data_IF_250843267640
#
_entry.id   IF_250843267640
#
_cell.length_a   1.000
_cell.length_b   1.000
_cell.length_c   1.000
_cell.angle_alpha   90.00
_cell.angle_beta   90.00
_cell.angle_gamma   90.00
#
_symmetry.space_group_name_H-M   'P 1'
#
loop_
_entity.id
_entity.type
_entity.pdbx_description
1 polymer ?
#
# COMPACT_ATOMS: atom_id res chain seq x y z
N UNK A 1 -7.75 9.23 12.72
CA UNK A 1 -7.64 10.51 12.07
C UNK A 1 -6.52 11.73 12.83
N UNK A 2 -7.26 11.92 14.32
CA UNK A 2 -5.92 13.07 15.10
C UNK A 2 -4.14 13.28 14.59
N UNK A 3 -3.36 11.90 14.63
CA UNK A 3 -2.33 12.16 13.82
C UNK A 3 -1.88 12.42 12.17
N UNK A 4 -2.79 11.97 11.55
CA UNK A 4 -2.98 12.54 10.11
C UNK A 4 -3.24 13.89 10.03
N UNK A 5 -4.09 14.55 11.11
CA UNK A 5 -4.34 15.78 11.21
C UNK A 5 -2.87 16.61 11.67
N UNK A 6 -2.29 16.25 12.69
CA UNK A 6 -1.14 16.62 13.20
C UNK A 6 -0.08 16.79 12.43
N UNK A 7 0.29 15.98 11.11
CA UNK A 7 1.09 15.28 10.79
C UNK A 7 0.80 16.40 9.23
N UNK A 8 0.06 16.68 8.99
CA UNK A 8 -0.60 17.79 7.48
C UNK A 8 -0.37 19.26 7.88
N UNK A 9 -1.08 19.24 9.41
CA UNK A 9 -1.34 20.88 9.75
C UNK A 9 -0.37 21.48 9.83
N UNK A 10 1.23 21.50 10.11
CA UNK A 10 2.07 22.77 10.04
C UNK A 10 2.80 22.68 8.20
N UNK A 11 2.39 23.86 8.01
CA UNK A 11 2.48 24.49 6.93
C UNK A 11 2.40 23.69 5.77
N UNK A 12 1.44 23.83 5.13
CA UNK A 12 1.33 22.84 3.56
C UNK A 12 2.62 23.11 2.88
N UNK A 13 3.40 22.08 2.96
CA UNK A 13 4.51 22.14 2.03
C UNK A 13 4.72 21.64 0.45
N UNK A 14 3.55 22.21 -0.15
CA UNK A 14 3.18 22.80 -1.20
C UNK A 14 2.20 23.58 -1.56
N UNK A 15 2.72 24.81 -2.35
CA UNK A 15 1.31 25.90 -2.78
C UNK A 15 0.07 25.21 -2.90
N UNK A 16 -1.05 26.47 -2.51
CA UNK A 16 -2.40 25.43 -2.46
C UNK A 16 -3.15 25.25 -3.59
N UNK A 17 -2.33 25.89 -4.85
CA UNK A 17 -3.08 25.19 -5.99
C UNK A 17 -2.41 24.09 -6.54
N UNK A 18 -0.97 23.56 -6.57
CA UNK A 18 -0.74 22.22 -6.53
C UNK A 18 -1.24 20.90 -5.65
N UNK A 19 -1.44 21.47 -3.83
CA UNK A 19 -2.19 20.48 -3.27
C UNK A 19 -3.55 20.25 -3.76
N UNK A 20 -4.82 21.09 -4.46
CA UNK A 20 -5.43 20.49 -4.99
C UNK A 20 -5.62 19.58 -5.63
N UNK A 21 -5.01 19.85 -6.61
CA UNK A 21 -4.90 18.80 -7.78
C UNK A 21 -4.14 17.62 -7.15
N UNK A 22 -3.13 17.47 -6.64
CA UNK A 22 -2.35 16.39 -6.34
C UNK A 22 -3.37 15.21 -5.28
N UNK A 23 -3.92 16.27 -4.21
CA UNK A 23 -4.47 15.15 -3.21
C UNK A 23 -5.54 14.49 -3.66
N UNK A 24 -6.59 15.28 -4.56
CA UNK A 24 -7.14 13.68 -5.44
C UNK A 24 -6.10 12.50 -5.85
N UNK A 25 -5.32 12.87 -6.16
CA UNK A 25 -4.27 12.20 -7.15
C UNK A 25 -4.27 10.64 -6.02
N UNK A 26 -3.40 11.70 -5.26
CA UNK A 26 -2.62 10.74 -3.51
C UNK A 26 -3.91 9.95 -3.17
N UNK A 27 -5.28 10.35 -3.58
CA UNK A 27 -6.39 9.66 -2.76
C UNK A 27 -6.89 8.46 -3.41
N UNK A 28 -6.59 8.21 -4.70
CA UNK A 28 -7.00 6.74 -5.88
C UNK A 28 -6.14 5.99 -5.17
N UNK A 29 -5.54 5.94 -4.91
CA UNK A 29 -4.32 4.27 -4.19
C UNK A 29 -4.85 3.93 -2.84
N UNK A 30 -5.05 4.59 -1.78
CA UNK A 30 -5.85 4.24 -0.92
C UNK A 30 -7.35 4.43 -1.24
N UNK A 31 -7.88 4.71 -1.86
CA UNK A 31 -9.37 4.62 -2.41
C UNK A 31 -9.60 2.84 -2.58
N UNK A 32 -8.41 2.80 -3.66
CA UNK A 32 -8.82 1.11 -4.28
C UNK A 32 -8.25 0.54 -3.64
N UNK A 33 -7.05 0.38 -2.68
CA UNK A 33 -6.54 -0.53 -1.62
C UNK A 33 -7.91 -0.76 -0.61
N UNK A 34 -8.53 0.43 0.21
CA UNK A 34 -9.67 0.57 0.89
C UNK A 34 -10.99 -0.71 0.06
N UNK A 35 -10.89 -0.48 -1.39
CA UNK A 35 -11.96 -1.48 -1.75
C UNK A 35 -11.88 -2.31 -1.98
N UNK A 36 -10.74 -3.10 -2.31
CA UNK A 36 -9.67 -4.27 -2.45
C UNK A 36 -9.97 -4.83 -1.23
N UNK A 37 -9.52 -4.73 0.00
CA UNK A 37 -10.10 -4.90 1.44
C UNK A 37 -10.78 -5.60 2.21
N UNK A 38 -11.64 -4.29 1.36
CA UNK A 38 -13.08 -4.76 1.98
C UNK A 38 -14.28 -5.85 0.89
N UNK A 39 -13.60 -5.60 -0.44
CA UNK A 39 -14.43 -6.69 -1.47
C UNK A 39 -13.79 -8.47 -1.03
N UNK A 40 -12.58 -7.84 -1.17
CA UNK A 40 -12.00 -9.39 -0.71
C UNK A 40 -12.36 -10.23 0.93
N UNK A 41 -12.73 -9.37 1.73
CA UNK A 41 -13.13 -9.52 2.80
C UNK A 41 -14.65 -9.99 3.00
N UNK A 42 -15.29 -9.51 1.78
CA UNK A 42 -16.78 -9.62 1.97
C UNK A 42 -17.14 -11.41 1.10
N UNK A 43 -16.56 -10.85 -0.17
CA UNK A 43 -16.71 -11.97 -0.90
C UNK A 43 -15.78 -12.66 -1.19
N UNK A 44 -14.23 -13.55 -0.23
CA UNK A 44 -13.67 -14.15 -0.19
C UNK A 44 -12.56 -14.07 -1.96
N UNK A 45 -11.66 -14.54 -2.33
CA UNK A 45 -11.00 -14.80 -3.45
C UNK A 45 -11.64 -15.82 -4.23
N UNK A 46 -13.25 -16.40 -3.79
CA UNK A 46 -13.78 -17.17 -5.19
C UNK A 46 -13.11 -18.66 -5.60
N UNK A 47 -12.87 -18.66 -4.14
CA UNK A 47 -11.96 -20.32 -3.93
C UNK A 47 -10.33 -20.56 -4.52
N UNK A 48 -9.94 -19.41 -5.10
CA UNK A 48 -8.36 -19.16 -5.49
C UNK A 48 -7.53 -18.10 -4.40
N UNK A 49 -6.28 -19.03 -4.35
CA UNK A 49 -5.18 -18.68 -3.35
C UNK A 49 -4.68 -17.54 -3.51
N UNK A 50 -4.11 -16.75 -2.03
CA UNK A 50 -3.31 -14.90 -2.44
C UNK A 50 -2.58 -15.33 -3.72
N UNK A 51 -1.82 -16.46 -4.25
CA UNK A 51 -1.09 -16.60 -4.93
C UNK A 51 -1.92 -16.08 -6.62
N UNK A 52 -2.67 -16.94 -6.72
CA UNK A 52 -3.50 -16.67 -7.36
C UNK A 52 -4.55 -15.69 -7.96
N UNK A 53 -4.55 -15.34 -7.24
CA UNK A 53 -5.22 -13.63 -6.86
C UNK A 53 -3.85 -13.08 -7.47
N UNK A 54 -2.66 -12.75 -6.73
CA UNK A 54 -1.92 -11.80 -7.16
C UNK A 54 -1.16 -11.65 -8.98
N UNK A 55 -0.95 -13.17 -9.00
CA UNK A 55 -0.83 -13.57 -10.46
C UNK A 55 -2.31 -12.64 -11.31
N UNK A 56 -3.51 -12.98 -11.04
CA UNK A 56 -4.76 -12.51 -11.81
C UNK A 56 -4.57 -10.97 -11.87
N UNK A 57 -4.54 -10.03 -11.20
CA UNK A 57 -4.02 -8.70 -10.45
C UNK A 57 -2.73 -8.33 -11.41
N UNK A 58 -1.86 -9.29 -11.53
CA UNK A 58 -0.21 -8.62 -11.85
C UNK A 58 -0.60 -8.72 -13.59
N UNK A 59 -1.67 -10.25 -14.22
CA UNK A 59 -1.65 -10.25 -15.59
C UNK A 59 -2.35 -9.03 -16.11
N UNK A 60 -3.71 -8.51 -15.67
CA UNK A 60 -4.35 -7.49 -15.82
C UNK A 60 -3.67 -5.98 -15.61
N UNK A 61 -3.03 -5.78 -14.93
CA UNK A 61 -1.98 -5.01 -14.01
C UNK A 61 -0.92 -5.10 -15.60
N UNK A 62 -0.32 -5.84 -16.36
CA UNK A 62 0.59 -5.69 -17.10
C UNK A 62 -0.23 -5.66 -18.40
N UNK A 63 -1.04 -6.11 -19.17
CA UNK A 63 -1.73 -5.38 -19.74
C UNK A 63 -2.39 -3.81 -20.26
N UNK A 64 -2.93 -3.07 -18.70
CA UNK A 64 -3.01 -1.72 -18.62
C UNK A 64 -1.87 -1.00 -19.10
N UNK A 65 -0.74 -1.70 -17.47
CA UNK A 65 1.05 -1.17 -18.08
C UNK A 65 1.38 -1.03 -19.70
N UNK A 66 1.37 -1.95 -20.19
CA UNK A 66 1.29 -1.53 -21.66
C UNK A 66 0.98 -0.83 -22.40
N UNK A 67 -0.45 -0.90 -22.33
CA UNK A 67 -1.17 0.07 -23.34
C UNK A 67 -0.68 1.59 -23.01
N UNK A 68 -0.77 1.71 -21.81
CA UNK A 68 -0.05 3.60 -21.13
C UNK A 68 1.42 3.42 -21.64
N UNK A 69 2.24 2.43 -21.49
CA UNK A 69 3.74 2.62 -21.70
C UNK A 69 3.58 3.22 -23.37
N UNK A 70 2.72 2.20 -24.39
CA UNK A 70 3.04 2.67 -25.90
C UNK A 70 1.97 3.81 -26.08
N UNK A 71 0.99 3.71 -25.50
CA UNK A 71 0.27 5.29 -26.14
C UNK A 71 1.06 6.47 -25.17
N UNK A 72 1.61 6.67 -24.27
CA UNK A 72 2.21 7.61 -23.50
C UNK A 72 4.13 7.86 -24.67
N UNK A 73 4.53 6.78 -25.14
CA UNK A 73 5.76 6.86 -25.86
C UNK A 73 6.61 6.43 -24.51
N UNK A 74 6.20 5.72 -23.49
CA UNK A 74 7.50 5.41 -22.15
C UNK A 74 7.82 3.82 -22.59
N UNK A 75 7.49 3.06 -23.44
CA UNK A 75 7.77 1.79 -23.78
C UNK A 75 9.33 1.61 -23.89
N UNK A 76 9.49 0.67 -22.70
CA UNK A 76 10.67 -0.03 -22.21
C UNK A 76 11.01 -1.71 -22.77
N UNK A 77 11.81 -1.98 -23.72
CA UNK A 77 11.77 -3.02 -24.33
C UNK A 77 12.37 -4.58 -23.21
N UNK A 78 11.73 -5.34 -22.89
CA UNK A 78 12.28 -6.17 -21.81
C UNK A 78 13.10 -7.30 -21.97
N UNK A 79 13.84 -7.26 -23.67
CA UNK A 79 14.73 -7.87 -23.99
C UNK A 79 16.26 -7.45 -23.46
N UNK A 80 17.20 -8.67 -24.05
CA UNK A 80 18.72 -7.47 -23.28
C UNK A 80 19.32 -6.69 -24.42
N UNK A 81 20.32 -5.72 -23.87
CA UNK A 81 21.16 -6.27 -22.62
C UNK A 81 20.45 -5.65 -21.43
N UNK A 82 20.32 -6.28 -20.24
CA UNK A 82 19.98 -6.56 -18.89
C UNK A 82 21.00 -5.65 -18.15
N UNK A 83 20.51 -4.17 -17.49
CA UNK A 83 21.80 -3.85 -16.67
C UNK A 83 20.86 -3.44 -15.07
N UNK A 84 21.80 -2.56 -14.54
CA UNK A 84 21.49 -2.69 -12.88
C UNK A 84 19.85 -2.10 -12.67
N UNK A 85 19.31 -1.10 -13.75
CA UNK A 85 17.83 -0.56 -13.60
C UNK A 85 17.03 -1.63 -13.88
N UNK A 86 17.22 -2.95 -14.43
CA UNK A 86 16.36 -3.77 -14.57
C UNK A 86 16.65 -4.75 -13.49
N UNK A 87 17.81 -5.15 -13.16
CA UNK A 87 17.67 -6.13 -12.18
C UNK A 87 16.76 -4.89 -10.79
N UNK A 88 17.37 -4.24 -10.52
CA UNK A 88 16.67 -3.28 -9.52
C UNK A 88 14.99 -3.40 -9.33
N UNK A 89 14.44 -3.30 -10.98
CA UNK A 89 12.98 -3.35 -11.10
C UNK A 89 12.25 -4.63 -10.93
N UNK A 90 13.35 -5.67 -11.14
CA UNK A 90 12.79 -7.11 -10.86
C UNK A 90 12.64 -7.47 -9.55
N UNK A 91 13.96 -7.23 -8.67
CA UNK A 91 13.96 -7.29 -7.09
C UNK A 91 12.57 -6.05 -6.64
N UNK A 92 12.90 -5.37 -7.18
CA UNK A 92 11.51 -4.38 -6.69
C UNK A 92 9.89 -5.14 -6.59
N UNK A 93 9.56 -5.79 -8.33
CA UNK A 93 8.64 -6.67 -8.44
C UNK A 93 8.56 -7.96 -7.99
N UNK A 94 9.29 -8.60 -7.11
CA UNK A 94 9.51 -10.32 -6.70
C UNK A 94 9.30 -9.64 -5.35
N UNK A 95 9.90 -8.76 -4.35
CA UNK A 95 9.49 -8.15 -3.40
C UNK A 95 7.93 -7.61 -3.45
N UNK A 96 7.57 -6.96 -4.15
CA UNK A 96 6.24 -6.78 -4.39
C UNK A 96 5.15 -7.99 -4.30
N UNK A 97 5.66 -8.51 -4.86
CA UNK A 97 4.41 -10.22 -5.62
C UNK A 97 4.54 -10.59 -4.00
N UNK A 98 5.53 -10.88 -3.10
CA UNK A 98 5.98 -11.09 -1.60
C UNK A 98 4.88 -10.58 -0.87
N UNK A 99 5.16 -9.31 -0.98
CA UNK A 99 4.25 -8.13 0.31
C UNK A 99 2.87 -8.53 -0.03
N UNK A 100 2.46 -8.54 -1.43
CA UNK A 100 1.28 -8.04 -1.50
C UNK A 100 0.39 -9.41 -1.78
N UNK A 101 0.78 -10.74 -2.00
CA UNK A 101 0.55 -11.71 -1.59
C UNK A 101 0.01 -12.22 -0.09
N UNK A 102 1.01 -11.97 0.84
CA UNK A 102 1.20 -12.07 2.53
C UNK A 102 0.25 -10.91 3.00
N UNK A 103 -0.45 -9.95 1.83
CA UNK A 103 -1.43 -8.99 2.57
C UNK A 103 -2.52 -9.04 2.06
N UNK A 104 -3.29 -10.04 0.78
CA UNK A 104 -4.15 -10.59 0.40
C UNK A 104 -4.13 -11.69 1.32
N UNK A 105 -3.58 -12.43 2.27
CA UNK A 105 -3.70 -13.69 2.77
C UNK A 105 -3.97 -13.06 3.96
N UNK A 106 -3.32 -12.28 4.77
CA UNK A 106 -3.94 -11.27 5.79
C UNK A 106 -5.11 -11.25 6.05
N UNK A 107 -5.87 -10.26 5.20
CA UNK A 107 -7.32 -9.92 4.65
C UNK A 107 -8.21 -10.94 5.03
N UNK A 108 -7.88 -12.52 4.21
CA UNK A 108 -8.56 -12.97 3.93
C UNK A 108 -8.72 -14.18 5.49
N UNK A 109 -7.58 -14.30 6.28
CA UNK A 109 -7.35 -14.37 7.84
C UNK A 109 -7.93 -13.71 8.78
N UNK A 110 -7.37 -12.57 8.69
CA UNK A 110 -7.82 -11.33 9.97
C UNK A 110 -9.04 -9.84 9.48
N UNK A 111 -9.26 -10.19 8.53
CA UNK A 111 -10.19 -9.40 7.92
C UNK A 111 -9.07 -7.63 7.46
N UNK A 112 -10.16 -7.20 6.93
CA UNK A 112 -9.73 -6.03 6.39
C UNK A 112 -9.41 -4.90 7.23
N UNK A 113 -10.38 -4.43 8.37
CA UNK A 113 -9.55 -3.96 9.09
C UNK A 113 -8.61 -3.75 9.88
N UNK A 114 -8.27 -4.82 10.02
CA UNK A 114 -6.68 -5.53 10.42
C UNK A 114 -5.59 -5.57 9.86
N UNK A 115 -5.90 -6.12 8.41
CA UNK A 115 -4.99 -6.21 7.73
C UNK A 115 -4.68 -4.37 7.01
N UNK A 116 -5.66 -3.41 7.21
CA UNK A 116 -5.29 -2.00 6.91
C UNK A 116 -4.19 -1.34 7.71
N UNK A 117 -3.92 -2.42 9.07
CA UNK A 117 -2.80 -1.69 9.86
C UNK A 117 -1.56 -1.39 9.16
N UNK A 118 -1.62 -2.26 8.57
CA UNK A 118 -0.38 -3.00 8.06
C UNK A 118 0.48 -1.18 7.43
N UNK A 119 -0.57 -0.06 6.69
CA UNK A 119 0.06 1.43 6.40
C UNK A 119 0.26 1.71 7.53
N UNK A 120 -0.22 1.98 9.32
CA UNK A 120 0.91 2.46 9.82
C UNK A 120 2.39 1.62 10.16
N UNK A 121 2.43 0.76 9.79
CA UNK A 121 3.46 0.03 10.10
C UNK A 121 4.54 0.83 9.13
N UNK A 122 3.87 0.42 7.58
CA UNK A 122 4.61 0.59 6.16
C UNK A 122 5.52 2.28 6.21
N UNK A 123 3.98 3.14 7.08
CA UNK A 123 4.09 4.93 7.32
C UNK A 123 5.70 4.99 8.42
N UNK A 124 5.65 4.44 9.14
CA UNK A 124 6.55 4.01 10.54
C UNK A 124 7.81 3.66 9.51
N UNK A 125 7.78 2.79 8.97
CA UNK A 125 9.75 2.08 8.61
C UNK A 125 9.74 3.17 7.31
N UNK A 126 8.75 4.02 6.88
CA UNK A 126 9.12 4.89 5.85
C UNK A 126 10.05 5.74 6.69
N UNK A 127 9.73 6.34 7.46
CA UNK A 127 10.20 7.45 7.90
C UNK A 127 11.66 7.15 8.75
N UNK A 128 11.58 5.82 9.40
CA UNK A 128 13.05 5.11 9.67
C UNK A 128 13.65 4.74 8.65
N UNK A 129 13.42 4.68 7.27
CA UNK A 129 14.61 4.12 6.31
C UNK A 129 15.05 5.74 5.77
N UNK A 130 14.05 6.60 5.67
CA UNK A 130 14.74 8.16 4.98
C UNK A 130 15.55 7.97 6.51
N UNK A 131 15.44 8.03 7.48
CA UNK A 131 16.93 8.18 8.78
C UNK A 131 18.03 8.24 8.22
N UNK A 132 17.97 6.28 7.90
CA UNK A 132 19.13 5.39 7.46
C UNK A 132 19.65 5.92 6.75
N UNK A 133 18.80 6.24 5.42
CA UNK A 133 19.57 6.13 3.99
C UNK A 133 19.37 7.15 3.50
N UNK A 134 19.02 8.26 3.71
CA UNK A 134 18.95 9.44 3.82
C UNK A 134 19.52 10.84 4.37
N UNK A 135 19.75 10.38 5.67
CA UNK A 135 20.13 11.43 6.91
C UNK A 135 18.94 11.98 7.27
N UNK A 136 17.72 12.17 7.08
CA UNK A 136 16.84 12.95 6.80
C UNK A 136 16.86 12.87 8.50
N UNK A 137 16.03 14.62 8.66
CA UNK A 137 15.74 15.13 10.39
C UNK A 137 14.40 15.16 10.74
N UNK A 138 13.68 14.31 11.34
CA UNK A 138 12.08 15.00 10.83
C UNK A 138 11.79 15.94 12.43
N UNK A 139 10.91 16.59 12.74
CA UNK A 139 10.59 17.37 13.54
C UNK A 139 9.96 16.37 14.55
N UNK A 140 9.82 17.40 15.98
CA UNK A 140 9.09 16.27 17.10
C UNK A 140 7.97 16.11 17.00
N UNK A 141 7.12 16.90 15.91
CA UNK A 141 5.84 16.71 15.64
C UNK A 141 5.93 15.69 14.82
N UNK A 142 6.27 14.72 13.71
CA UNK A 142 6.17 14.11 12.84
C UNK A 142 6.15 13.15 14.23
N UNK A 143 7.49 12.64 15.38
CA UNK A 143 7.35 11.92 16.18
C UNK A 143 5.78 11.69 17.29
N UNK A 144 5.22 12.84 17.56
CA UNK A 144 4.08 12.68 17.94
C UNK A 144 3.01 12.30 17.55
N UNK A 145 3.05 12.78 16.15
CA UNK A 145 1.64 12.24 15.47
C UNK A 145 1.61 10.78 15.10
N UNK A 146 3.12 10.14 14.57
CA UNK A 146 3.47 8.64 14.87
C UNK A 146 3.11 8.10 15.90
N UNK A 147 3.43 8.71 17.23
CA UNK A 147 2.66 8.10 18.49
C UNK A 147 1.11 7.42 18.43
N UNK A 148 0.31 9.25 18.32
CA UNK A 148 -0.93 9.25 17.87
C UNK A 148 -1.33 7.92 16.99
N UNK A 149 -1.00 7.81 15.55
CA UNK A 149 -0.98 6.59 15.07
C UNK A 149 -1.13 5.16 15.11
N UNK A 150 0.04 4.94 16.40
CA UNK A 150 0.31 3.35 16.81
C UNK A 150 -0.29 3.60 17.72
N UNK A 151 -1.80 4.69 18.75
CA UNK A 151 -2.47 4.13 19.70
C UNK A 151 -3.80 3.62 19.15
N UNK A 152 -4.16 4.47 17.83
CA UNK A 152 -5.03 3.96 17.22
C UNK A 152 -5.03 2.31 16.68
N UNK A 153 -3.45 2.09 15.73
CA UNK A 153 -3.23 0.93 15.67
C UNK A 153 -3.80 -0.32 17.03
N UNK A 154 -3.43 -0.11 18.07
CA UNK A 154 -3.09 -0.78 19.05
C UNK A 154 -4.84 -0.93 20.08
N UNK A 155 -5.86 -0.30 19.46
CA UNK A 155 -7.21 -0.40 19.93
C UNK A 155 -7.74 -1.03 18.89
N UNK A 156 -7.03 -1.56 17.92
CA UNK A 156 -7.94 -2.17 16.57
C UNK A 156 -7.43 -3.68 17.00
N UNK A 157 -8.46 -4.39 17.35
CA UNK A 157 -8.95 -5.71 17.50
C UNK A 157 -8.72 -6.50 16.02
N UNK A 158 -8.70 -7.95 15.90
CA UNK A 158 -8.88 -8.76 14.80
C UNK A 158 -10.23 -9.24 15.36
N UNK A 159 -10.98 -9.28 13.60
CA UNK A 159 -12.37 -9.65 13.52
C UNK A 159 -12.64 -11.33 14.65
N UNK A 160 -12.55 -11.84 15.67
CA UNK A 160 -13.58 -12.98 15.82
C UNK A 160 -14.15 -13.53 14.64
N UNK A 161 -13.52 -14.65 13.81
CA UNK A 161 -14.66 -15.75 12.92
C UNK A 161 -15.42 -16.41 13.89
N UNK A 162 -16.91 -15.64 13.84
CA UNK A 162 -17.66 -16.84 14.68
C UNK A 162 -17.83 -17.77 13.90
N UNK A 163 -17.63 -19.16 14.68
CA UNK A 163 -17.69 -20.33 13.87
C UNK A 163 -18.96 -20.42 13.74
N UNK A 164 -19.45 -20.79 12.50
CA UNK A 164 -20.55 -21.02 11.92
C UNK A 164 -21.33 -22.38 12.78
N UNK A 165 -22.41 -22.74 13.05
CA UNK A 165 -22.49 -23.55 13.97
C UNK A 165 -22.95 -24.84 12.42
N UNK A 166 -22.04 -26.07 12.62
CA UNK A 166 -21.88 -27.01 12.18
C UNK A 166 -23.36 -27.36 12.27
N UNK A 167 -24.35 -27.15 10.98
CA UNK A 167 -25.17 -27.83 10.60
C UNK A 167 -25.25 -29.17 9.90
#
# INVERSE_FOLDING_TARGET
MMGVVILAAPDASLPQAVMIAVLPLALVAPFFYGVEGNVVAKWGTFGLSPVEVMFGASAVGLLIAILLAVLSGQWVSPLPPYGSVQGALVLSSVIHAVVYTTYDWLIGRAGAVFASQVAYLVTGFGVVWSMLMLDERYSGWVWVALVFMFIGLALVEPRKRRKAPLV
#
